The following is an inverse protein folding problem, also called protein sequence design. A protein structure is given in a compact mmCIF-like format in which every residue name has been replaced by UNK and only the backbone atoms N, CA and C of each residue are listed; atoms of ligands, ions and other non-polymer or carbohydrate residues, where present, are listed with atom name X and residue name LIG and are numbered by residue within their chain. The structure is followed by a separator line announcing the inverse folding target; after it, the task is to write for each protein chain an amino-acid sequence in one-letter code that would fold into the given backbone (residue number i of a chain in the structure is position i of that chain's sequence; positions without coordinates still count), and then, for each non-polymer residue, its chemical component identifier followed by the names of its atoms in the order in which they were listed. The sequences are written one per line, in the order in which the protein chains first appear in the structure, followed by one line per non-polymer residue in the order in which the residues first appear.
data_IF_548691975095
#
_entry.id   IF_548691975095
#
_cell.length_a   1.000
_cell.length_b   1.000
_cell.length_c   1.000
_cell.angle_alpha   90.00
_cell.angle_beta   90.00
_cell.angle_gamma   90.00
#
_symmetry.space_group_name_H-M   'P 1'
#
loop_
_entity.id
_entity.type
_entity.pdbx_description
1 polymer ?
#
# COMPACT_ATOMS: atom_id res chain seq x y z
N UNK A 1 13.90 22.18 -17.90
CA UNK A 1 13.71 21.25 -18.20
C UNK A 1 11.63 21.44 -18.16
N UNK A 2 11.66 20.56 -19.11
CA UNK A 2 10.61 21.27 -19.16
C UNK A 2 9.39 20.50 -17.99
N UNK A 3 8.47 20.79 -17.82
CA UNK A 3 7.17 20.83 -16.79
C UNK A 3 5.74 20.26 -17.53
N UNK A 4 5.29 19.09 -17.18
CA UNK A 4 4.33 18.33 -17.88
C UNK A 4 3.08 18.14 -16.88
N UNK A 5 2.14 18.65 -17.25
CA UNK A 5 0.72 18.27 -16.80
C UNK A 5 0.79 16.49 -16.17
N UNK A 6 0.44 16.04 -15.24
CA UNK A 6 0.08 14.73 -15.77
C UNK A 6 -1.59 14.85 -15.33
N UNK A 7 -1.90 13.46 -16.45
CA UNK A 7 -3.14 12.77 -15.98
C UNK A 7 -2.99 11.84 -15.16
N UNK A 8 -3.89 11.42 -14.07
CA UNK A 8 -3.44 10.65 -13.32
C UNK A 8 -4.82 9.83 -13.43
N UNK A 9 -4.75 7.88 -13.50
CA UNK A 9 -5.60 7.14 -12.95
C UNK A 9 -6.28 7.66 -11.72
N UNK A 10 -7.50 7.14 -11.90
CA UNK A 10 -8.36 6.68 -10.33
C UNK A 10 -9.08 5.30 -10.48
N UNK A 11 -8.58 4.59 -9.39
CA UNK A 11 -9.23 3.27 -9.01
C UNK A 11 -10.26 3.12 -8.82
N UNK A 12 -11.38 2.43 -9.42
CA UNK A 12 -12.83 2.55 -8.78
C UNK A 12 -13.07 1.37 -7.63
N UNK A 13 -12.43 0.97 -6.76
CA UNK A 13 -12.76 0.10 -5.57
C UNK A 13 -13.97 0.28 -4.71
N UNK A 14 -14.35 -0.80 -4.77
CA UNK A 14 -15.75 -0.53 -3.91
C UNK A 14 -15.59 -0.34 -2.41
N UNK A 15 -15.20 0.27 -2.07
CA UNK A 15 -14.34 0.48 -0.64
C UNK A 15 -13.75 2.14 -0.83
N UNK A 16 -13.96 2.61 -1.65
CA UNK A 16 -13.59 3.67 -2.26
C UNK A 16 -14.69 5.08 -1.93
N UNK A 17 -14.68 6.37 -1.67
CA UNK A 17 -15.70 7.32 -1.15
C UNK A 17 -16.03 7.57 -2.77
N UNK A 18 -17.30 8.02 -3.06
CA UNK A 18 -17.99 8.83 -4.47
C UNK A 18 -17.50 10.14 -4.85
N UNK A 19 -16.86 10.64 -3.61
CA UNK A 19 -16.86 12.48 -3.79
C UNK A 19 -15.90 12.83 -3.38
N UNK A 20 -15.21 12.63 -2.53
CA UNK A 20 -13.59 13.02 -2.11
C UNK A 20 -12.69 13.25 -3.16
N UNK A 21 -12.41 12.71 -3.95
CA UNK A 21 -11.30 12.44 -4.73
C UNK A 21 -11.74 13.60 -5.79
N UNK A 22 -13.18 12.74 -6.74
CA UNK A 22 -13.50 13.73 -7.85
C UNK A 22 -13.48 15.53 -7.17
N UNK A 23 -13.62 15.91 -5.91
CA UNK A 23 -13.99 16.81 -5.16
C UNK A 23 -12.59 17.80 -5.25
N UNK A 24 -11.57 16.92 -5.09
CA UNK A 24 -10.03 17.81 -4.86
C UNK A 24 -10.26 17.69 -6.24
N UNK A 25 -9.99 17.25 -7.11
CA UNK A 25 -9.79 17.67 -8.56
C UNK A 25 -10.88 18.32 -9.20
N UNK A 26 -11.70 19.02 -8.43
CA UNK A 26 -12.67 19.47 -9.06
C UNK A 26 -13.36 18.74 -10.52
N UNK A 27 -13.56 17.76 -10.25
CA UNK A 27 -14.77 17.04 -11.28
C UNK A 27 -15.49 16.57 -11.01
N UNK A 28 -16.85 16.20 -12.33
CA UNK A 28 -18.16 15.54 -11.92
C UNK A 28 -17.70 14.16 -11.62
N UNK A 29 -18.50 13.61 -10.97
CA UNK A 29 -18.66 12.02 -10.76
C UNK A 29 -20.52 11.41 -11.15
N UNK A 30 -20.75 12.03 -11.76
CA UNK A 30 -22.64 11.97 -11.56
C UNK A 30 -23.01 10.16 -11.82
N UNK A 31 -21.98 9.44 -11.81
CA UNK A 31 -22.54 7.91 -12.04
C UNK A 31 -22.17 7.53 -10.50
N UNK A 32 -22.23 8.49 -9.34
CA UNK A 32 -21.78 8.00 -8.39
C UNK A 32 -20.75 7.01 -8.08
N UNK A 33 -19.77 6.65 -8.57
CA UNK A 33 -18.74 5.53 -8.62
C UNK A 33 -17.87 6.11 -7.53
N UNK A 34 -17.42 4.89 -6.94
CA UNK A 34 -16.24 4.67 -6.09
C UNK A 34 -15.07 5.22 -6.77
N UNK A 35 -14.43 6.10 -5.79
CA UNK A 35 -12.88 6.71 -6.25
C UNK A 35 -12.27 6.03 -5.07
N UNK A 36 -11.55 4.74 -4.63
CA UNK A 36 -10.69 4.56 -3.74
C UNK A 36 -9.15 5.13 -3.97
N UNK A 37 -8.59 5.24 -4.87
CA UNK A 37 -7.24 5.80 -5.33
C UNK A 37 -6.92 6.43 -6.59
N UNK A 38 -6.27 7.57 -6.34
CA UNK A 38 -5.42 8.47 -7.60
C UNK A 38 -3.96 8.13 -7.26
N UNK A 39 -3.61 7.71 -8.66
CA UNK A 39 -2.33 7.11 -8.46
C UNK A 39 -1.43 7.99 -9.32
N UNK A 40 -0.52 8.85 -8.58
CA UNK A 40 0.27 9.34 -9.27
C UNK A 40 1.90 9.15 -9.66
N UNK A 41 2.32 8.26 -10.74
CA UNK A 41 3.43 7.86 -11.18
C UNK A 41 3.22 6.67 -12.58
N UNK A 42 4.55 6.20 -12.24
CA UNK A 42 4.89 5.17 -13.22
C UNK A 42 4.54 3.92 -13.24
N UNK A 43 3.54 3.43 -12.65
CA UNK A 43 3.43 2.23 -12.19
C UNK A 43 2.67 1.09 -13.43
N UNK A 44 3.42 0.56 -13.39
CA UNK A 44 3.25 -0.81 -14.95
C UNK A 44 1.32 -0.81 -15.13
N UNK A 45 0.56 -1.40 -14.27
CA UNK A 45 -0.78 -1.28 -14.61
C UNK A 45 -1.60 -0.12 -14.63
N UNK A 46 -1.33 1.16 -14.01
CA UNK A 46 -1.88 2.44 -14.80
C UNK A 46 -0.64 3.58 -14.17
N UNK A 47 -0.20 3.49 -15.54
CA UNK A 47 0.78 5.06 -15.41
C UNK A 47 0.08 6.24 -15.45
N UNK A 48 0.53 7.24 -14.72
CA UNK A 48 -0.21 8.43 -15.16
C UNK A 48 0.39 8.74 -16.52
N UNK A 49 -0.11 9.70 -17.48
CA UNK A 49 -0.19 10.00 -18.98
C UNK A 49 0.39 11.65 -18.36
N UNK A 50 1.80 12.07 -19.13
CA UNK A 50 2.32 12.97 -19.82
C UNK A 50 1.90 13.60 -20.39
N UNK A 51 1.23 14.89 -20.14
CA UNK A 51 0.91 15.88 -21.68
C UNK A 51 2.21 16.03 -22.47
N UNK A 52 3.15 16.08 -23.65
CA UNK A 52 3.94 16.83 -23.79
C UNK A 52 3.76 17.67 -25.21
N UNK A 53 4.35 18.39 -25.90
CA UNK A 53 4.38 18.81 -27.36
C UNK A 53 4.16 17.60 -28.08
N UNK A 54 4.69 16.86 -28.09
CA UNK A 54 3.93 16.09 -29.09
C UNK A 54 2.86 15.13 -29.33
N UNK A 55 2.12 15.52 -28.26
CA UNK A 55 0.63 14.28 -27.30
C UNK A 55 1.16 13.48 -26.14
N UNK A 56 0.09 13.14 -25.78
CA UNK A 56 -0.04 12.32 -24.29
C UNK A 56 0.98 11.08 -24.33
N UNK A 57 2.06 11.07 -23.41
CA UNK A 57 2.67 9.78 -23.32
C UNK A 57 2.81 9.07 -21.88
N UNK A 58 2.25 7.97 -21.97
CA UNK A 58 2.67 7.14 -20.39
C UNK A 58 3.85 7.28 -19.82
N UNK A 59 4.29 7.91 -18.69
CA UNK A 59 4.97 8.24 -17.84
C UNK A 59 6.20 7.19 -17.71
N UNK A 60 5.66 5.78 -17.31
CA UNK A 60 6.46 4.89 -17.49
C UNK A 60 7.57 4.76 -18.90
N UNK A 61 6.85 5.26 -20.13
CA UNK A 61 7.35 5.24 -21.06
C UNK A 61 8.51 6.07 -21.17
N UNK A 62 7.52 7.67 -20.91
CA UNK A 62 8.55 8.75 -20.69
C UNK A 62 9.90 8.42 -19.74
N UNK A 63 10.10 8.37 -18.67
CA UNK A 63 11.16 7.96 -17.63
C UNK A 63 11.93 6.80 -18.67
N UNK A 64 11.52 5.58 -19.41
CA UNK A 64 11.98 4.54 -19.84
C UNK A 64 12.91 5.36 -21.36
N UNK A 65 12.68 6.41 -21.99
CA UNK A 65 13.44 6.83 -23.00
C UNK A 65 14.83 7.62 -22.55
N UNK A 66 14.33 7.95 -21.51
CA UNK A 66 15.29 9.05 -21.00
C UNK A 66 15.62 9.05 -19.16
N UNK A 67 16.27 8.24 -18.73
CA UNK A 67 16.14 8.18 -17.76
C UNK A 67 17.00 9.00 -16.61
N UNK A 68 18.27 9.10 -16.99
CA UNK A 68 19.05 10.17 -16.87
C UNK A 68 18.55 11.43 -16.01
N UNK A 69 17.63 12.01 -17.62
CA UNK A 69 17.04 13.66 -17.80
C UNK A 69 15.50 12.96 -16.34
N UNK A 70 15.01 12.07 -16.86
CA UNK A 70 13.73 12.33 -15.98
C UNK A 70 14.01 11.74 -14.47
N UNK A 71 14.86 11.41 -13.36
CA UNK A 71 14.92 10.93 -12.66
C UNK A 71 16.02 11.55 -12.04
N UNK A 72 17.04 11.42 -12.60
CA UNK A 72 18.66 12.39 -12.41
C UNK A 72 19.48 11.14 -11.84
N UNK A 73 21.05 10.88 -12.04
CA UNK A 73 21.78 9.71 -12.53
C UNK A 73 22.07 8.94 -11.24
N UNK A 74 21.80 9.24 -9.91
CA UNK A 74 21.82 8.70 -8.88
C UNK A 74 20.24 7.50 -8.67
N UNK A 75 19.31 8.32 -9.03
CA UNK A 75 18.06 7.52 -8.72
C UNK A 75 18.06 6.46 -10.22
N UNK A 76 19.21 6.61 -11.32
CA UNK A 76 18.32 5.58 -12.07
C UNK A 76 19.86 4.74 -12.58
N UNK A 77 20.86 5.74 -11.76
CA UNK A 77 21.96 3.80 -11.42
C UNK A 77 21.43 2.89 -10.43
N UNK A 78 20.64 3.53 -9.17
CA UNK A 78 20.63 2.96 -8.32
C UNK A 78 19.28 2.39 -8.45
N UNK A 79 17.98 2.49 -9.59
CA UNK A 79 16.48 1.74 -9.69
C UNK A 79 16.34 1.39 -11.00
N UNK A 80 17.45 1.86 -12.08
CA UNK A 80 17.39 1.74 -13.13
C UNK A 80 15.90 2.81 -14.03
N UNK A 81 15.51 2.58 -15.08
CA UNK A 81 14.37 3.18 -15.59
C UNK A 81 13.19 3.45 -15.27
N UNK A 82 12.96 3.28 -13.60
CA UNK A 82 11.88 2.81 -13.11
C UNK A 82 12.03 3.81 -11.82
N UNK A 83 10.70 4.39 -11.92
CA UNK A 83 10.08 5.46 -10.87
C UNK A 83 10.15 4.82 -9.28
N UNK A 84 10.75 4.80 -8.43
CA UNK A 84 11.14 4.45 -7.11
C UNK A 84 10.05 4.57 -6.38
N UNK A 85 9.14 5.49 -6.54
CA UNK A 85 7.85 5.71 -5.60
C UNK A 85 6.93 5.29 -6.59
N UNK A 86 5.39 5.24 -5.97
CA UNK A 86 4.06 5.24 -6.27
C UNK A 86 3.40 6.33 -5.61
N UNK A 87 3.04 7.61 -6.02
CA UNK A 87 2.69 8.14 -5.01
C UNK A 87 0.85 8.42 -5.32
N UNK A 88 -0.18 8.25 -4.07
CA UNK A 88 -1.69 7.87 -4.05
C UNK A 88 -2.11 8.89 -3.01
N UNK A 89 -3.14 9.37 -3.32
CA UNK A 89 -4.41 10.11 -3.05
C UNK A 89 -5.46 8.41 -1.99
N UNK A 90 -5.81 8.41 -1.16
CA UNK A 90 -6.54 7.27 -0.87
C UNK A 90 -7.85 8.09 -0.20
N UNK A 91 -8.86 7.59 -0.72
CA UNK A 91 -10.30 8.27 -0.10
C UNK A 91 -11.30 6.69 0.30
N UNK A 92 -11.31 6.22 1.96
CA UNK A 92 -11.74 5.30 1.74
C UNK A 92 -13.04 5.44 2.75
N UNK A 93 -14.63 5.03 2.36
CA UNK A 93 -15.13 4.80 2.91
C UNK A 93 -15.98 3.88 3.86
N UNK A 94 -14.91 2.38 3.70
CA UNK A 94 -14.98 1.31 4.57
C UNK A 94 -13.91 1.19 4.91
N UNK A 95 -13.64 0.20 5.93
CA UNK A 95 -12.40 -0.36 7.07
C UNK A 95 -11.76 -0.88 5.91
N UNK A 96 -10.16 -0.99 5.24
CA UNK A 96 -9.43 -1.74 4.29
C UNK A 96 -8.87 -3.36 5.79
N UNK A 97 -8.81 -4.15 4.77
CA UNK A 97 -7.84 -5.41 5.66
C UNK A 97 -6.78 -4.65 6.31
N UNK A 98 -6.62 -5.52 7.74
CA UNK A 98 -5.15 -5.27 8.11
C UNK A 98 -4.07 -5.74 7.18
N UNK A 99 -2.89 -5.22 7.03
CA UNK A 99 -1.47 -5.50 6.11
C UNK A 99 -0.33 -5.78 7.28
N UNK A 100 0.30 -6.79 6.44
CA UNK A 100 1.68 -6.48 6.98
C UNK A 100 2.61 -6.81 5.47
N UNK A 101 3.69 -5.88 5.82
CA UNK A 101 4.49 -5.71 4.43
C UNK A 101 5.99 -6.72 5.07
N UNK A 102 6.03 -7.79 4.34
CA UNK A 102 7.49 -8.37 4.19
C UNK A 102 8.87 -7.46 4.27
N UNK A 103 9.70 -8.11 5.44
CA UNK A 103 10.92 -7.49 5.20
C UNK A 103 11.63 -8.36 3.83
N UNK A 104 12.78 -7.44 3.27
CA UNK A 104 12.26 -7.56 1.21
C UNK A 104 13.41 -9.30 1.34
N UNK A 105 14.08 -9.55 1.96
CA UNK A 105 14.46 -11.13 1.84
C UNK A 105 13.34 -12.10 1.75
N UNK A 106 12.24 -11.90 2.72
CA UNK A 106 10.86 -12.86 2.93
C UNK A 106 10.40 -12.26 1.37
N UNK A 107 10.35 -11.16 0.81
CA UNK A 107 9.85 -10.47 -0.12
C UNK A 107 10.25 -11.68 -1.77
N UNK A 108 11.29 -11.31 -1.81
CA UNK A 108 12.16 -12.06 -2.46
C UNK A 108 12.35 -13.43 -2.46
N UNK A 109 12.15 -14.47 -1.13
CA UNK A 109 11.70 -15.86 -0.83
C UNK A 109 10.39 -16.02 -1.73
N UNK A 110 9.51 -15.58 -0.85
CA UNK A 110 8.02 -15.32 -1.66
C UNK A 110 7.59 -15.10 -2.91
N UNK A 111 7.91 -14.77 -3.55
CA UNK A 111 7.84 -13.85 -4.53
C UNK A 111 8.11 -15.71 -5.45
N UNK A 112 9.63 -15.58 -5.35
CA UNK A 112 10.30 -16.77 -6.38
C UNK A 112 9.95 -18.23 -6.03
N UNK A 113 9.03 -18.26 -4.70
CA UNK A 113 8.26 -19.93 -4.70
C UNK A 113 6.95 -19.38 -5.00
N UNK A 114 6.73 -18.66 -5.46
CA UNK A 114 5.00 -18.17 -5.96
C UNK A 114 5.51 -18.24 -7.32
N UNK A 115 6.47 -18.24 -8.07
CA UNK A 115 6.21 -18.14 -9.15
C UNK A 115 6.82 -19.45 -9.89
N UNK A 116 8.07 -20.51 -8.98
CA UNK A 116 7.93 -21.86 -9.12
C UNK A 116 6.92 -22.67 -9.10
N UNK A 117 5.66 -22.18 -8.44
CA UNK A 117 4.61 -23.23 -8.14
C UNK A 117 3.68 -22.84 -9.58
N UNK A 118 3.65 -21.36 -10.04
CA UNK A 118 3.05 -20.76 -11.28
C UNK A 118 1.93 -20.29 -10.91
N UNK A 119 1.80 -19.49 -9.76
CA UNK A 119 0.64 -18.44 -9.55
C UNK A 119 0.48 -17.55 -10.44
N UNK A 120 -0.03 -17.42 -10.84
CA UNK A 120 -0.75 -16.42 -11.69
C UNK A 120 -0.79 -15.03 -10.90
N UNK A 121 0.41 -13.65 -11.42
CA UNK A 121 0.09 -12.14 -10.90
C UNK A 121 -1.11 -11.48 -10.10
N UNK A 122 -1.95 -11.79 -10.98
CA UNK A 122 -3.56 -11.55 -10.81
C UNK A 122 -4.21 -13.11 -10.21
N UNK A 123 -3.67 -13.66 -9.72
CA UNK A 123 -4.73 -14.82 -8.83
C UNK A 123 -5.06 -14.68 -7.46
N UNK A 124 -5.88 -15.08 -7.03
CA UNK A 124 -6.64 -14.22 -5.59
C UNK A 124 -5.75 -14.59 -4.62
N UNK A 125 -4.72 -15.95 -4.61
CA UNK A 125 -4.22 -16.13 -3.24
C UNK A 125 -2.68 -15.89 -3.95
N UNK A 126 -2.46 -15.03 -4.98
CA UNK A 126 -0.79 -14.39 -4.90
C UNK A 126 -0.75 -13.23 -3.86
N UNK A 127 0.59 -14.04 -3.26
CA UNK A 127 0.61 -12.75 -1.97
C UNK A 127 2.10 -11.85 -2.56
N UNK A 128 2.38 -12.23 -3.27
CA UNK A 128 3.76 -11.84 -3.47
C UNK A 128 3.91 -11.16 -4.95
N UNK A 129 3.68 -9.99 -5.51
CA UNK A 129 3.77 -9.49 -6.70
C UNK A 129 5.01 -9.07 -7.02
N UNK A 130 5.77 -8.74 -6.52
CA UNK A 130 6.83 -8.52 -6.52
C UNK A 130 7.94 -8.89 -5.23
N UNK A 131 9.57 -8.89 -5.96
CA UNK A 131 10.54 -9.10 -5.11
C UNK A 131 10.65 -7.99 -3.83
N UNK A 132 10.22 -6.82 -3.44
CA UNK A 132 10.96 -5.55 -2.50
C UNK A 132 9.81 -5.78 -1.58
N UNK A 133 10.42 -5.34 -0.54
CA UNK A 133 9.88 -4.29 0.13
C UNK A 133 9.03 -3.17 -0.03
N UNK A 134 8.42 -3.04 0.57
CA UNK A 134 7.04 -2.18 0.65
C UNK A 134 7.13 -1.11 2.00
N UNK A 135 7.98 -0.06 2.19
CA UNK A 135 7.74 0.61 3.02
C UNK A 135 7.34 1.63 2.50
N UNK A 136 5.77 2.17 3.51
CA UNK A 136 4.69 2.84 3.00
C UNK A 136 4.78 4.59 4.62
N UNK A 137 4.29 5.34 3.94
CA UNK A 137 4.32 6.55 4.35
C UNK A 137 2.86 7.43 3.86
N UNK A 138 2.16 7.55 5.65
CA UNK A 138 0.84 8.33 5.08
C UNK A 138 0.69 9.75 6.05
N UNK A 139 -0.04 10.28 4.80
CA UNK A 139 -0.26 11.71 5.65
C UNK A 139 -1.77 11.83 5.64
N UNK A 140 -2.49 12.40 6.58
CA UNK A 140 -4.18 12.43 6.58
C UNK A 140 -4.09 14.18 6.10
N UNK A 141 -4.97 14.02 4.86
CA UNK A 141 -5.78 15.28 4.26
C UNK A 141 -6.49 16.05 5.25
N UNK A 142 -7.55 14.87 5.43
CA UNK A 142 -9.13 14.85 6.59
C UNK A 142 -8.45 14.29 8.02
N UNK A 143 -9.13 14.13 8.95
CA UNK A 143 -9.24 13.28 10.00
C UNK A 143 -9.42 11.84 9.18
N UNK A 144 -8.31 10.97 9.77
CA UNK A 144 -8.03 9.65 9.45
C UNK A 144 -7.74 8.85 10.52
N UNK A 145 -8.22 7.63 10.76
CA UNK A 145 -8.25 6.98 11.60
C UNK A 145 -7.68 5.60 10.72
N UNK A 146 -6.19 5.11 11.49
CA UNK A 146 -5.90 3.95 11.23
C UNK A 146 -5.49 2.71 12.37
N UNK A 147 -5.09 1.41 12.02
CA UNK A 147 -4.34 0.38 12.86
C UNK A 147 -2.81 0.70 12.42
N UNK A 148 -1.92 0.60 13.32
CA UNK A 148 -0.29 1.07 13.08
C UNK A 148 0.18 -0.17 14.26
N UNK A 149 0.84 -0.67 13.96
CA UNK A 149 2.03 -1.65 15.23
C UNK A 149 0.95 -2.01 16.49
N UNK A 150 1.80 -2.59 17.18
CA UNK A 150 1.15 -3.70 18.48
C UNK A 150 1.29 -2.41 19.36
N UNK A 151 -0.19 -2.32 20.24
CA UNK A 151 0.34 -1.65 21.86
C UNK A 151 1.24 -2.68 22.33
N UNK A 152 1.57 -1.17 23.65
CA UNK A 152 2.49 -2.24 24.58
C UNK A 152 2.03 -2.97 25.52
N UNK A 153 2.11 -4.17 25.42
CA UNK A 153 1.40 -5.42 26.54
C UNK A 153 0.90 -5.24 27.24
N UNK A 154 1.10 -4.22 28.36
CA UNK A 154 0.23 -3.53 29.43
C UNK A 154 -0.71 -3.19 29.01
N UNK A 155 -0.91 -2.43 28.25
CA UNK A 155 -2.36 -2.23 27.54
C UNK A 155 -3.15 -3.28 26.77
N UNK A 156 -2.25 -4.16 25.82
CA UNK A 156 -3.15 -5.16 25.30
C UNK A 156 -3.72 -6.15 26.50
N UNK A 157 -2.83 -6.40 27.93
CA UNK A 157 -3.57 -7.13 28.64
C UNK A 157 -4.55 -6.32 29.19
N UNK A 158 -4.78 -5.65 29.54
CA UNK A 158 -5.40 -4.36 30.29
C UNK A 158 -6.96 -4.44 29.57
N UNK A 159 -6.66 -4.78 27.92
CA UNK A 159 -8.03 -4.48 27.21
C UNK A 159 -8.63 -6.02 27.42
N UNK A 160 -7.43 -7.34 27.47
CA UNK A 160 -7.84 -8.44 27.26
C UNK A 160 -8.76 -8.45 28.61
N UNK A 161 -8.31 -8.49 29.62
CA UNK A 161 -8.88 -8.16 30.83
C UNK A 161 -10.25 -7.74 31.33
N UNK A 162 -10.74 -6.77 30.52
CA UNK A 162 -11.58 -5.98 30.22
C UNK A 162 -12.90 -6.52 29.20
N UNK A 163 -12.75 -7.17 28.09
CA UNK A 163 -13.41 -7.37 27.12
C UNK A 163 -13.51 -8.82 26.20
N UNK A 164 -12.06 -9.82 26.87
CA UNK A 164 -11.73 -10.77 26.11
C UNK A 164 -12.96 -11.96 26.95
N UNK A 165 -13.06 -13.14 26.45
CA UNK A 165 -13.59 -13.77 27.43
C UNK A 165 -12.18 -14.60 27.78
N UNK A 166 -12.97 -15.41 29.16
CA UNK A 166 -12.42 -16.43 30.31
C UNK A 166 -11.31 -17.12 29.36
N UNK A 167 -11.85 -17.64 28.24
CA UNK A 167 -10.44 -18.73 27.19
C UNK A 167 -9.18 -18.31 27.20
N UNK A 168 -9.20 -16.73 26.85
CA UNK A 168 -7.75 -15.69 26.88
C UNK A 168 -7.19 -15.40 28.05
N UNK A 169 -7.57 -15.84 29.44
CA UNK A 169 -6.97 -15.77 30.96
C UNK A 169 -5.84 -16.33 30.70
N UNK A 170 -5.25 -18.07 29.95
CA UNK A 170 -4.12 -19.05 30.29
C UNK A 170 -2.87 -17.75 29.08
N UNK A 171 -3.51 -17.52 28.19
CA UNK A 171 -2.81 -16.77 27.22
C UNK A 171 -2.75 -15.16 27.70
N UNK A 172 -3.53 -14.51 28.57
CA UNK A 172 -2.69 -13.11 28.50
C UNK A 172 -1.76 -13.54 29.70
N UNK A 173 -1.78 -14.93 31.11
CA UNK A 173 -0.83 -14.18 31.95
C UNK A 173 -0.21 -15.23 31.90
N UNK A 174 0.11 -16.12 30.04
CA UNK A 174 1.92 -16.32 29.55
C UNK A 174 2.01 -14.99 29.41
N UNK A 175 1.42 -14.37 28.66
CA UNK A 175 2.38 -12.47 28.02
C UNK A 175 2.46 -11.71 29.48
N UNK A 176 2.02 -11.74 30.40
CA UNK A 176 2.13 -10.95 31.48
C UNK A 176 3.30 -11.70 32.28
N UNK A 177 3.53 -12.69 32.33
CA UNK A 177 4.56 -13.41 32.77
C UNK A 177 5.65 -13.49 32.19
N UNK A 178 5.86 -13.46 30.66
CA UNK A 178 6.91 -13.80 29.70
C UNK A 178 6.65 -12.34 28.51
N UNK A 179 6.47 -11.33 28.93
CA UNK A 179 6.94 -10.24 27.98
C UNK A 179 7.43 -10.38 27.07
N UNK A 180 7.21 -10.86 25.48
CA UNK A 180 7.75 -11.12 24.68
C UNK A 180 7.09 -11.04 23.24
N UNK A 181 7.88 -11.42 22.14
CA UNK A 181 7.22 -11.13 20.63
C UNK A 181 6.68 -12.32 20.47
N UNK A 182 7.40 -13.19 21.25
CA UNK A 182 7.01 -15.02 21.39
C UNK A 182 5.45 -15.05 21.52
N UNK A 183 5.07 -14.68 22.95
CA UNK A 183 4.00 -14.58 23.80
C UNK A 183 2.91 -13.74 23.01
N UNK A 184 3.34 -12.76 22.46
CA UNK A 184 2.63 -12.19 21.89
C UNK A 184 1.98 -12.79 20.31
N UNK A 185 2.99 -13.43 19.85
CA UNK A 185 2.85 -14.11 18.61
C UNK A 185 1.80 -14.82 18.66
N UNK A 186 1.55 -15.97 20.26
CA UNK A 186 0.74 -16.87 20.30
C UNK A 186 -0.63 -16.25 20.64
N UNK A 187 -0.85 -15.00 21.54
CA UNK A 187 -1.86 -14.57 21.32
C UNK A 187 -2.75 -14.42 19.92
N UNK A 188 -1.52 -13.48 19.09
CA UNK A 188 -2.21 -13.25 17.73
C UNK A 188 -2.73 -13.82 16.66
N UNK A 189 -1.83 -15.35 16.67
CA UNK A 189 -2.70 -16.58 15.78
C UNK A 189 -3.44 -17.43 16.57
N UNK A 190 -4.05 -17.36 18.06
CA UNK A 190 -5.10 -17.65 18.60
C UNK A 190 -6.55 -16.78 18.34
N UNK A 191 -6.48 -15.49 17.91
CA UNK A 191 -7.97 -14.60 17.40
C UNK A 191 -8.27 -15.98 15.81
#
# INVERSE_FOLDING_TARGET
MPIFRLENPIQHYDWGTADAIPGLLGIDNPDGKPCAELWMGAHPKAPSIAETEDGPVPLDRLIARAPIPALGPTVAERFGPVLPFLFKVLSAAKPLSIQAHPPRFKAERGFAKENLEAVPLDAPERNYKDPNHKPEMLVALEDFEGLCGFRPIPEILGLIRKVAPREYDQIAGNLDRNPGKVELSVLFYRF
#
